data_IF_897614975227
#
_entry.id   IF_897614975227
#
_cell.length_a   1.000
_cell.length_b   1.000
_cell.length_c   1.000
_cell.angle_alpha   90.00
_cell.angle_beta   90.00
_cell.angle_gamma   90.00
#
_symmetry.space_group_name_H-M   'P 1'
#
loop_
_entity.id
_entity.type
_entity.pdbx_description
1 polymer ?
#
# COMPACT_ATOMS: atom_id res chain seq x y z
N UNK A 1 -15.52 19.63 4.45
CA UNK A 1 -14.66 18.62 5.15
C UNK A 1 -14.92 17.44 4.82
N UNK A 2 -14.06 16.54 4.38
CA UNK A 2 -13.83 15.12 4.40
C UNK A 2 -14.18 14.25 5.49
N UNK A 3 -15.54 13.42 6.21
CA UNK A 3 -15.29 12.72 7.32
C UNK A 3 -14.34 11.88 7.76
N UNK A 4 -13.87 11.59 8.81
CA UNK A 4 -12.79 10.59 9.32
C UNK A 4 -13.35 9.49 8.75
N UNK A 5 -12.55 8.89 8.11
CA UNK A 5 -13.56 7.14 7.90
C UNK A 5 -13.46 6.29 9.15
N UNK A 6 -14.38 5.65 9.41
CA UNK A 6 -14.83 4.89 10.05
C UNK A 6 -13.99 3.71 10.65
N UNK A 7 -13.16 3.91 11.76
CA UNK A 7 -11.87 2.27 12.13
C UNK A 7 -12.95 1.39 11.73
N UNK A 8 -12.44 0.19 10.87
CA UNK A 8 -12.80 -0.88 11.62
C UNK A 8 -12.26 -2.14 12.68
N UNK A 9 -13.45 -2.59 13.78
CA UNK A 9 -13.27 -3.01 15.16
C UNK A 9 -11.90 -3.56 15.13
N UNK A 10 -10.91 -4.55 14.28
CA UNK A 10 -10.17 -5.31 14.18
C UNK A 10 -8.91 -4.12 14.24
N UNK A 11 -9.25 -2.83 13.96
CA UNK A 11 -7.99 -1.83 14.07
C UNK A 11 -8.24 -0.63 15.38
N UNK A 12 -8.99 -0.93 16.07
CA UNK A 12 -9.76 0.02 17.38
C UNK A 12 -7.89 0.14 18.01
N UNK A 13 -7.35 -1.04 18.38
CA UNK A 13 -6.28 -1.01 19.13
C UNK A 13 -4.75 -0.47 18.53
N UNK A 14 -5.41 -0.24 17.03
CA UNK A 14 -3.88 0.32 15.97
C UNK A 14 -3.25 1.73 16.64
N UNK A 15 -1.77 1.94 16.74
CA UNK A 15 -2.07 3.51 16.78
C UNK A 15 -2.42 4.69 15.62
N UNK A 16 -2.64 5.57 15.73
CA UNK A 16 -2.64 6.35 15.36
C UNK A 16 -2.27 7.81 15.09
N UNK A 17 -2.14 8.10 13.63
CA UNK A 17 -2.18 9.61 13.39
C UNK A 17 -2.80 10.41 12.55
N UNK A 18 -2.87 11.52 13.31
CA UNK A 18 -4.21 12.64 12.61
C UNK A 18 -5.58 12.19 12.16
N UNK A 19 -5.97 10.94 13.45
CA UNK A 19 -6.93 10.27 13.44
C UNK A 19 -7.04 9.24 12.78
N UNK A 20 -6.04 8.94 11.00
CA UNK A 20 -6.07 7.94 10.48
C UNK A 20 -5.23 6.33 11.38
N UNK A 21 -5.64 4.96 11.45
CA UNK A 21 -5.39 4.07 11.77
C UNK A 21 -3.44 3.72 11.05
N UNK A 22 -2.86 4.19 12.04
CA UNK A 22 -0.72 3.67 10.91
C UNK A 22 -0.94 2.18 10.55
N UNK A 23 -0.69 1.93 9.28
CA UNK A 23 -0.74 0.22 9.11
C UNK A 23 0.27 -0.40 10.12
N UNK A 24 0.16 -1.61 9.82
CA UNK A 24 1.21 -2.46 10.78
C UNK A 24 2.40 -2.33 9.74
N UNK A 25 2.55 -2.33 8.35
CA UNK A 25 3.61 -2.05 7.69
C UNK A 25 4.58 -0.82 7.94
N UNK A 26 3.59 0.23 8.68
CA UNK A 26 4.51 1.28 8.51
C UNK A 26 5.31 1.88 9.32
N UNK A 27 6.81 1.75 9.24
CA UNK A 27 7.40 2.05 10.59
C UNK A 27 7.44 3.07 11.14
N UNK A 28 7.59 3.45 12.39
CA UNK A 28 7.84 4.14 13.37
C UNK A 28 9.28 4.37 13.67
N UNK A 29 9.63 5.69 14.01
CA UNK A 29 10.59 6.07 14.42
C UNK A 29 11.08 5.49 16.45
N UNK A 30 12.11 5.52 16.75
CA UNK A 30 12.06 5.32 18.18
C UNK A 30 11.52 6.03 19.50
N UNK A 31 11.04 7.13 18.65
CA UNK A 31 10.29 8.32 19.36
C UNK A 31 8.79 8.08 19.22
N UNK A 32 8.10 6.44 18.44
CA UNK A 32 6.80 6.26 18.27
C UNK A 32 6.32 7.17 17.17
N UNK A 33 6.80 7.53 16.49
CA UNK A 33 6.40 8.46 15.08
C UNK A 33 6.18 8.05 13.89
N UNK A 34 4.81 7.57 13.12
CA UNK A 34 4.57 6.56 12.44
C UNK A 34 5.07 7.33 10.96
N UNK A 35 5.71 6.79 10.25
CA UNK A 35 6.21 7.35 8.27
C UNK A 35 5.22 7.22 7.93
N UNK A 36 4.22 7.65 7.41
CA UNK A 36 3.20 7.40 6.01
C UNK A 36 3.95 7.45 5.03
N UNK A 37 3.80 6.74 4.22
CA UNK A 37 4.35 6.28 2.81
C UNK A 37 5.33 5.79 2.52
N UNK A 38 5.88 5.23 3.96
CA UNK A 38 7.19 4.40 3.92
C UNK A 38 7.26 3.21 4.18
N UNK A 39 7.93 2.27 3.56
CA UNK A 39 7.94 0.36 3.59
C UNK A 39 9.53 0.56 4.08
N UNK A 40 9.36 -0.77 4.92
CA UNK A 40 10.82 -1.04 4.83
C UNK A 40 10.82 -2.85 4.21
N UNK A 41 11.83 -3.04 3.85
CA UNK A 41 12.23 -4.07 3.22
C UNK A 41 11.84 -5.38 3.90
N UNK A 42 11.57 -5.31 5.12
CA UNK A 42 11.62 -6.53 6.38
C UNK A 42 10.24 -6.71 5.91
N UNK A 43 9.46 -5.48 6.13
CA UNK A 43 8.42 -5.49 6.82
C UNK A 43 7.20 -5.13 5.13
N UNK A 44 7.94 -5.40 4.25
CA UNK A 44 7.40 -5.56 2.63
C UNK A 44 7.41 -7.25 2.61
N UNK A 45 8.89 -7.64 2.82
CA UNK A 45 8.96 -8.80 2.63
C UNK A 45 8.22 -9.86 3.99
N UNK A 46 7.94 -9.51 5.04
CA UNK A 46 7.21 -10.06 5.57
C UNK A 46 5.53 -10.17 5.41
N UNK A 47 5.28 -9.35 4.92
CA UNK A 47 3.88 -9.11 4.64
C UNK A 47 3.65 -10.02 3.02
N UNK A 48 4.76 -9.69 2.49
CA UNK A 48 4.45 -11.10 0.72
C UNK A 48 4.90 -12.48 1.23
N UNK A 49 5.73 -13.04 2.11
CA UNK A 49 6.08 -13.83 2.39
C UNK A 49 5.39 -14.90 3.15
N UNK A 50 4.88 -14.09 4.68
CA UNK A 50 4.01 -14.92 5.72
C UNK A 50 2.38 -14.51 5.19
N UNK A 51 2.20 -13.71 3.92
CA UNK A 51 0.41 -13.50 3.52
C UNK A 51 -0.29 -13.02 4.54
N UNK A 52 0.33 -11.84 5.44
CA UNK A 52 0.04 -10.91 5.94
C UNK A 52 -0.76 -10.07 5.54
N UNK A 53 -1.62 -9.22 5.94
CA UNK A 53 -2.42 -7.72 5.56
C UNK A 53 -1.55 -6.75 5.97
N UNK A 54 -1.59 -5.92 5.20
CA UNK A 54 -0.50 -4.89 5.59
C UNK A 54 -0.68 -3.79 6.42
N UNK A 55 -1.90 -3.40 7.15
CA UNK A 55 -2.73 -3.06 7.46
C UNK A 55 -2.75 -3.23 9.01
N UNK A 56 -3.66 -4.43 9.00
CA UNK A 56 -3.60 -4.98 10.28
C UNK A 56 -2.68 -6.09 10.77
N UNK A 57 -1.84 -6.40 9.65
CA UNK A 57 -1.09 -7.26 10.69
C UNK A 57 -1.40 -8.82 10.58
N UNK A 58 -2.83 -8.86 10.47
CA UNK A 58 -3.19 -10.33 10.59
C UNK A 58 -3.16 -11.03 9.40
N UNK A 59 -3.04 -12.73 9.41
CA UNK A 59 -2.79 -13.52 7.99
C UNK A 59 -4.47 -12.90 7.39
N UNK A 60 -4.09 -12.93 5.82
CA UNK A 60 -5.10 -13.32 5.08
C UNK A 60 -5.88 -14.48 4.79
N UNK A 61 -7.29 -14.14 4.91
CA UNK A 61 -8.17 -15.22 4.18
C UNK A 61 -8.27 -15.88 3.14
N UNK A 62 -9.40 -16.44 2.39
CA UNK A 62 -9.87 -16.68 1.37
C UNK A 62 -9.75 -15.90 0.05
N UNK A 63 -9.56 -14.42 0.68
CA UNK A 63 -9.74 -13.16 -0.32
C UNK A 63 -8.66 -11.85 0.23
N UNK A 64 -8.14 -11.53 -0.66
CA UNK A 64 -7.04 -10.10 -0.36
C UNK A 64 -7.16 -9.77 -1.58
N UNK A 65 -6.74 -7.83 -1.45
CA UNK A 65 -6.88 -7.03 -2.82
C UNK A 65 -5.40 -6.47 -2.55
N UNK A 66 -5.09 -6.72 -3.92
CA UNK A 66 -3.96 -6.12 -3.63
C UNK A 66 -4.20 -4.39 -4.50
N UNK A 67 -3.41 -3.48 -3.85
CA UNK A 67 -3.61 -2.34 -4.76
C UNK A 67 -2.66 -1.92 -5.79
N UNK A 68 -2.90 -1.89 -7.60
CA UNK A 68 -1.88 -1.78 -8.15
C UNK A 68 -2.34 -0.67 -8.71
N UNK A 69 -1.35 -0.18 -9.34
CA UNK A 69 -1.21 1.15 -10.14
C UNK A 69 -1.42 0.93 -11.69
N UNK A 70 -1.76 1.96 -12.11
CA UNK A 70 -1.93 1.26 -14.10
C UNK A 70 -0.47 0.44 -14.49
N UNK A 71 0.35 0.68 -14.43
CA UNK A 71 1.81 0.23 -14.44
C UNK A 71 1.87 -1.22 -13.63
N UNK A 72 1.08 -1.52 -12.74
CA UNK A 72 1.18 -2.71 -12.14
C UNK A 72 -0.01 -3.81 -12.80
N UNK A 73 -0.75 -3.08 -13.75
CA UNK A 73 -1.45 -4.19 -14.58
C UNK A 73 -0.63 -4.86 -15.28
N UNK A 74 0.22 -3.76 -16.27
CA UNK A 74 0.91 -4.91 -17.54
C UNK A 74 1.84 -6.02 -16.58
N UNK A 75 2.15 -5.23 -15.47
CA UNK A 75 3.33 -6.93 -15.41
C UNK A 75 2.44 -7.84 -14.57
N UNK A 76 1.27 -7.78 -14.21
CA UNK A 76 0.61 -8.44 -13.12
C UNK A 76 0.95 -8.64 -11.70
N UNK A 77 1.85 -7.75 -11.12
CA UNK A 77 2.22 -7.79 -9.89
C UNK A 77 2.39 -6.53 -8.98
N UNK A 78 2.10 -6.37 -8.71
CA UNK A 78 2.25 -5.12 -7.32
C UNK A 78 3.59 -5.33 -6.34
N UNK A 79 4.48 -3.91 -5.79
CA UNK A 79 5.15 -4.43 -4.81
C UNK A 79 4.21 -4.05 -3.77
N UNK A 80 3.31 -3.48 -3.62
CA UNK A 80 2.32 -3.31 -2.39
C UNK A 80 1.76 -4.65 -1.79
N UNK A 81 2.15 -4.86 -1.04
CA UNK A 81 1.45 -6.15 -0.13
C UNK A 81 0.17 -6.01 0.10
N UNK A 82 -0.39 -6.95 0.04
CA UNK A 82 -1.86 -7.18 0.01
C UNK A 82 -2.42 -6.78 1.54
N UNK A 83 -3.85 -6.77 1.30
CA UNK A 83 -4.76 -6.36 2.05
C UNK A 83 -6.02 -7.26 2.30
N UNK A 84 -6.48 -7.47 3.78
CA UNK A 84 -8.05 -8.39 3.85
C UNK A 84 -9.08 -7.13 3.42
N UNK A 85 -9.90 -7.81 3.21
CA UNK A 85 -11.26 -7.09 2.71
C UNK A 85 -11.49 -5.44 3.48
N UNK A 86 -11.79 -5.59 4.85
CA UNK A 86 -12.14 -4.99 5.61
C UNK A 86 -11.60 -3.53 5.83
N UNK A 87 -9.81 -4.65 5.80
CA UNK A 87 -8.78 -3.35 5.70
C UNK A 87 -8.86 -2.36 4.47
N UNK A 88 -9.11 -2.87 3.24
CA UNK A 88 -9.59 -2.51 1.60
C UNK A 88 -10.28 -1.49 1.95
N UNK A 89 -11.05 -1.72 2.38
CA UNK A 89 -12.53 -0.91 2.52
C UNK A 89 -12.05 0.43 3.43
N UNK A 90 -11.20 0.12 3.95
CA UNK A 90 -10.93 1.31 5.06
C UNK A 90 -9.71 2.15 4.43
N UNK A 91 -8.88 1.45 3.77
CA UNK A 91 -7.30 2.16 3.37
C UNK A 91 -8.02 3.25 1.69
N UNK A 92 -8.97 2.42 0.97
CA UNK A 92 -9.76 3.01 0.15
C UNK A 92 -10.53 4.56 0.62
N UNK A 93 -10.78 4.65 1.56
CA UNK A 93 -11.02 6.41 2.22
C UNK A 93 -9.98 6.87 2.96
N UNK A 94 -8.93 6.38 3.44
CA UNK A 94 -8.25 6.76 4.67
C UNK A 94 -6.96 7.45 3.55
N UNK A 95 -6.34 6.39 2.67
CA UNK A 95 -4.84 6.80 2.26
C UNK A 95 -5.83 7.78 1.09
N UNK A 96 -4.79 9.22 1.04
CA UNK A 96 -4.92 10.45 -0.10
C UNK A 96 -4.75 9.86 -1.32
N UNK A 97 -3.51 8.88 -1.65
CA UNK A 97 -3.83 8.48 -3.04
C UNK A 97 -4.96 7.54 -3.74
N UNK A 98 -5.19 6.61 -3.06
CA UNK A 98 -6.17 5.21 -3.06
C UNK A 98 -7.53 6.13 -2.79
N UNK A 99 -7.55 7.06 -2.23
CA UNK A 99 -8.76 7.67 -2.25
C UNK A 99 -9.38 9.06 -3.70
N UNK A 100 -7.85 8.94 -4.63
CA UNK A 100 -7.77 10.20 -5.63
C UNK A 100 -7.56 11.43 -4.75
N UNK A 101 -7.80 11.95 -3.17
CA UNK A 101 -7.08 12.93 -2.97
C UNK A 101 -5.73 13.86 -2.59
N UNK A 102 -5.21 13.01 -3.56
CA UNK A 102 -3.59 13.42 -4.21
C UNK A 102 -3.38 13.13 -5.62
N UNK A 103 -2.85 14.02 -6.09
CA UNK A 103 -2.58 13.54 -7.92
C UNK A 103 -0.93 13.64 -8.06
N UNK A 104 -0.37 13.62 -6.74
CA UNK A 104 1.32 13.95 -6.68
C UNK A 104 1.72 12.88 -5.44
N UNK A 105 2.55 12.36 -5.54
CA UNK A 105 3.62 12.03 -4.51
C UNK A 105 4.23 12.57 -4.06
N UNK A 106 4.54 12.33 -2.64
CA UNK A 106 5.54 13.81 -1.72
C UNK A 106 6.76 14.18 -2.52
N UNK A 107 7.35 15.23 -2.79
CA UNK A 107 8.32 16.06 -3.11
C UNK A 107 9.11 16.11 -1.86
N UNK A 108 9.09 15.66 -1.24
CA UNK A 108 9.83 16.19 0.79
C UNK A 108 9.65 15.45 1.65
N UNK A 109 11.05 14.90 1.92
CA UNK A 109 11.21 13.87 2.76
C UNK A 109 10.60 14.39 4.54
N UNK A 110 10.10 13.46 5.56
CA UNK A 110 10.32 13.53 6.33
C UNK A 110 11.10 14.20 7.49
N UNK A 111 11.51 15.14 7.87
CA UNK A 111 12.65 15.45 8.57
C UNK A 111 13.39 14.79 9.22
N UNK A 112 12.92 13.90 10.21
CA UNK A 112 13.88 12.51 10.80
C UNK A 112 14.75 11.93 9.68
N UNK A 113 13.86 11.85 8.66
CA UNK A 113 14.95 11.07 7.30
C UNK A 113 16.03 11.87 6.42
N UNK A 114 16.35 13.25 7.06
CA UNK A 114 16.76 13.71 6.26
C UNK A 114 18.51 12.98 6.10
N UNK A 115 19.02 12.82 5.06
CA UNK A 115 20.49 12.19 4.71
C UNK A 115 20.50 10.81 4.31
N UNK A 116 19.13 10.18 4.71
CA UNK A 116 18.87 8.59 4.19
C UNK A 116 18.47 8.82 2.85
N UNK A 117 19.58 7.62 1.95
CA UNK A 117 19.31 7.83 0.51
C UNK A 117 17.94 7.32 0.39
N UNK A 118 17.11 7.15 -0.79
CA UNK A 118 16.02 6.82 -1.45
C UNK A 118 16.44 5.82 -2.30
N UNK A 119 15.22 4.94 -1.99
CA UNK A 119 14.89 3.34 -2.79
C UNK A 119 14.91 3.56 -4.06
N UNK A 120 15.51 2.85 -5.26
CA UNK A 120 15.40 3.37 -6.45
C UNK A 120 13.89 3.82 -7.02
N UNK A 121 12.87 2.64 -6.39
CA UNK A 121 11.19 2.60 -6.33
C UNK A 121 10.85 4.20 -6.10
N UNK A 122 11.38 4.99 -4.82
CA UNK A 122 11.47 6.12 -4.14
C UNK A 122 11.90 7.36 -5.03
N UNK A 123 12.68 7.33 -6.18
CA UNK A 123 13.37 7.90 -6.24
C UNK A 123 12.87 8.46 -7.54
N UNK A 124 11.92 7.40 -8.65
CA UNK A 124 11.11 6.98 -9.34
C UNK A 124 9.59 8.05 -9.31
N UNK A 125 9.48 7.22 -7.71
CA UNK A 125 8.23 8.49 -7.34
C UNK A 125 8.13 9.48 -6.70
N UNK A 126 9.40 10.73 -6.60
CA UNK A 126 9.87 11.52 -6.15
C UNK A 126 9.30 12.68 -6.85
N UNK A 127 8.23 13.35 -6.67
CA UNK A 127 7.43 14.60 -7.32
C UNK A 127 6.54 14.41 -8.23
N UNK A 128 6.70 12.93 -8.60
CA UNK A 128 5.69 12.30 -9.51
C UNK A 128 4.43 12.21 -9.63
N UNK A 129 3.76 12.21 -10.87
CA UNK A 129 2.42 12.07 -10.94
C UNK A 129 1.89 10.75 -10.62
N UNK A 130 0.75 11.00 -9.54
CA UNK A 130 -0.40 9.75 -9.08
C UNK A 130 -0.58 9.18 -10.76
N UNK A 131 -0.07 7.58 -10.55
CA UNK A 131 -1.01 6.78 -11.75
C UNK A 131 -2.65 6.92 -10.99
N UNK A 132 -3.52 6.30 -12.18
CA UNK A 132 -4.46 5.52 -11.88
C UNK A 132 -4.44 4.18 -10.91
N UNK A 133 -5.32 3.86 -9.70
CA UNK A 133 -5.09 3.15 -8.93
C UNK A 133 -6.49 2.20 -9.33
N UNK A 134 -6.03 0.70 -8.88
CA UNK A 134 -6.82 -0.64 -9.23
C UNK A 134 -7.08 -0.96 -7.72
N UNK A 135 -7.77 -1.54 -7.80
CA UNK A 135 -8.29 -2.65 -6.22
C UNK A 135 -8.11 -3.92 -7.15
N UNK A 136 -7.44 -4.94 -6.71
CA UNK A 136 -7.23 -6.01 -7.69
C UNK A 136 -7.98 -6.94 -6.68
N UNK A 137 -8.72 -7.84 -7.07
CA UNK A 137 -9.19 -9.15 -5.64
C UNK A 137 -8.84 -10.36 -5.91
N UNK A 138 -8.06 -11.12 -5.27
CA UNK A 138 -7.39 -11.99 -5.60
C UNK A 138 -8.03 -13.52 -4.72
N UNK A 139 -7.53 -14.37 -4.93
CA UNK A 139 -7.95 -15.70 -3.78
C UNK A 139 -6.23 -15.86 -3.16
N UNK A 140 -5.67 -15.43 -3.98
CA UNK A 140 -4.06 -15.87 -3.55
C UNK A 140 -3.11 -15.23 -4.44
N UNK A 141 -1.89 -15.19 -3.80
CA UNK A 141 -0.65 -14.45 -4.89
C UNK A 141 0.64 -15.37 -4.83
N UNK A 142 1.19 -15.29 -6.42
CA UNK A 142 2.42 -15.49 -5.91
C UNK A 142 3.42 -14.55 -5.45
N UNK A 143 4.51 -14.90 -4.88
CA UNK A 143 5.34 -13.96 -3.99
C UNK A 143 6.80 -14.23 -5.44
N UNK A 144 6.92 -13.02 -6.10
CA UNK A 144 8.14 -12.94 -7.42
C UNK A 144 8.88 -11.90 -7.18
N UNK A 145 9.95 -11.88 -7.79
CA UNK A 145 11.15 -10.57 -8.31
C UNK A 145 10.28 -9.80 -9.04
N UNK A 146 9.92 -8.48 -9.11
CA UNK A 146 9.60 -7.59 -9.79
C UNK A 146 10.03 -7.61 -11.16
N UNK A 147 9.51 -7.81 -12.18
CA UNK A 147 10.23 -8.07 -13.78
C UNK A 147 10.80 -6.70 -14.03
N UNK A 148 10.43 -5.45 -13.54
CA UNK A 148 11.37 -4.41 -14.10
C UNK A 148 11.94 -3.68 -12.92
N UNK A 149 11.77 -4.60 -11.87
CA UNK A 149 12.56 -3.93 -10.67
C UNK A 149 13.44 -4.80 -10.04
N UNK A 150 14.27 -5.52 -10.26
CA UNK A 150 15.13 -6.82 -9.86
C UNK A 150 15.17 -6.91 -8.52
N UNK A 151 15.34 -6.05 -7.86
CA UNK A 151 15.94 -6.12 -5.97
C UNK A 151 14.16 -6.48 -5.35
N UNK A 152 13.06 -5.76 -6.33
CA UNK A 152 12.01 -5.28 -5.53
C UNK A 152 11.38 -7.12 -5.36
N UNK A 153 10.64 -7.17 -4.38
CA UNK A 153 9.66 -8.47 -4.46
C UNK A 153 8.07 -7.79 -4.34
N UNK A 154 7.66 -8.72 -5.30
CA UNK A 154 6.25 -7.95 -5.66
C UNK A 154 4.94 -9.61 -5.59
N UNK A 155 3.61 -9.35 -5.03
CA UNK A 155 2.67 -9.84 -5.13
C UNK A 155 2.09 -9.91 -6.50
N UNK A 156 2.26 -11.41 -7.10
CA UNK A 156 1.64 -11.35 -8.42
C UNK A 156 0.39 -12.14 -8.69
N UNK A 157 -0.21 -12.01 -9.39
CA UNK A 157 -1.78 -12.86 -9.71
C UNK A 157 -1.29 -13.12 -11.29
N UNK A 158 -0.50 -13.41 -12.02
CA UNK A 158 0.08 -13.78 -13.21
C UNK A 158 -0.56 -14.66 -14.13
N UNK A 159 -0.24 -15.87 -12.52
CA UNK A 159 -1.20 -17.08 -12.75
C UNK A 159 -2.32 -17.85 -11.73
N UNK A 160 -2.81 -16.25 -11.24
CA UNK A 160 -3.98 -16.79 -10.16
C UNK A 160 -5.27 -15.59 -11.03
N UNK A 161 -6.28 -15.78 -11.59
CA UNK A 161 -7.30 -15.35 -12.38
C UNK A 161 -7.56 -14.26 -11.38
N UNK A 162 -7.70 -12.82 -11.57
CA UNK A 162 -8.30 -11.89 -10.41
C UNK A 162 -9.96 -12.26 -10.47
N UNK A 163 -10.47 -12.13 -9.30
CA UNK A 163 -12.09 -11.96 -8.85
C UNK A 163 -12.21 -11.18 -9.15
N UNK A 164 -11.57 -9.78 -9.47
CA UNK A 164 -12.47 -8.73 -10.18
C UNK A 164 -11.52 -7.67 -10.07
N UNK A 165 -11.50 -6.96 -10.86
CA UNK A 165 -10.55 -5.42 -10.99
C UNK A 165 -11.26 -4.33 -10.83
N UNK A 166 -11.30 -3.44 -9.99
CA UNK A 166 -11.78 -2.05 -10.20
C UNK A 166 -10.94 -0.59 -9.84
N UNK A 167 -10.96 0.24 -11.02
CA UNK A 167 -10.63 1.64 -10.77
C UNK A 167 -10.63 1.84 -9.16
N UNK A 168 -10.23 2.96 -8.60
CA UNK A 168 -10.31 3.29 -7.62
C UNK A 168 -10.64 4.95 -8.17
N UNK A 169 -10.87 6.33 -7.65
CA UNK A 169 -11.76 7.28 -8.04
C UNK A 169 -10.12 8.42 -8.22
N UNK A 170 -10.25 8.98 -9.67
CA UNK A 170 -9.16 10.03 -9.47
C UNK A 170 -10.06 11.25 -9.54
N UNK A 171 -8.41 11.94 -9.16
CA UNK A 171 -9.51 13.60 -9.24
C UNK A 171 -9.69 13.64 -10.94
N UNK A 172 -10.24 14.57 -11.32
CA UNK A 172 -10.67 14.26 -12.55
C UNK A 172 -10.61 15.90 -12.59
N UNK A 173 -9.67 16.32 -13.50
CA UNK A 173 -9.17 17.84 -13.04
C UNK A 173 -10.39 18.92 -14.68
#
# INVERSE_FOLDING_TARGET
>A
MTATPSIPVHLVDRPRSGGLVAPWITPATATGLHLFGKLTDVSQYRCLTRTLCQVCGHRLGERAVLFARESDLFYECTAEPAVCPPCATYSRRACPMLAGRRSRYRASEHPVLAGISLSADQLLRHAAPAEPWYAVWVRDYDVIRHPAQATTLAASWRRIPPLRIRPLPTLDW
#
